data_IF_997358509974
#
_entry.id   IF_997358509974
#
_cell.length_a   1.000
_cell.length_b   1.000
_cell.length_c   1.000
_cell.angle_alpha   90.00
_cell.angle_beta   90.00
_cell.angle_gamma   90.00
#
_symmetry.space_group_name_H-M   'P 1'
#
loop_
_entity.id
_entity.type
_entity.pdbx_description
1 polymer ?
#
# COMPACT_ATOMS: atom_id res chain seq x y z
N UNK A 1 -28.11 -4.13 9.85
CA UNK A 1 -27.62 -2.98 9.81
C UNK A 1 -28.32 -1.72 8.93
N UNK A 2 -28.14 -0.73 8.99
CA UNK A 2 -28.99 0.71 8.35
C UNK A 2 -28.23 0.22 7.00
N UNK A 3 -28.92 0.57 5.68
CA UNK A 3 -28.24 0.84 4.46
C UNK A 3 -27.28 1.96 4.58
N UNK A 4 -26.59 2.35 3.60
CA UNK A 4 -25.51 2.93 3.05
C UNK A 4 -26.19 4.27 2.62
N UNK A 5 -25.62 5.57 2.48
CA UNK A 5 -26.38 6.38 1.84
C UNK A 5 -25.76 6.48 0.40
N UNK A 6 -25.93 5.66 -0.16
CA UNK A 6 -25.16 5.60 -1.65
C UNK A 6 -24.80 6.94 -2.61
N UNK A 7 -25.93 7.46 -2.41
CA UNK A 7 -25.98 8.91 -3.04
C UNK A 7 -25.70 9.87 -2.85
N UNK A 8 -25.35 9.87 -1.64
CA UNK A 8 -24.52 11.12 -0.55
C UNK A 8 -23.20 10.92 -0.85
N UNK A 9 -22.71 9.43 -1.09
CA UNK A 9 -21.31 9.45 -0.79
C UNK A 9 -20.78 9.86 -2.38
N UNK A 10 -21.40 9.15 -3.36
CA UNK A 10 -21.41 9.66 -4.86
C UNK A 10 -21.25 11.20 -4.83
N UNK A 11 -22.04 11.86 -4.35
CA UNK A 11 -22.29 12.99 -4.51
C UNK A 11 -20.68 13.52 -3.92
N UNK A 12 -20.35 12.64 -2.50
CA UNK A 12 -18.80 13.77 -1.66
C UNK A 12 -17.84 13.57 -2.27
N UNK A 13 -18.01 12.29 -3.39
CA UNK A 13 -16.50 11.42 -4.03
C UNK A 13 -16.30 12.40 -5.54
N UNK A 14 -17.64 12.57 -6.10
CA UNK A 14 -17.91 13.74 -7.11
C UNK A 14 -17.50 14.95 -6.67
N UNK A 15 -17.48 15.43 -5.85
CA UNK A 15 -16.86 17.03 -5.48
C UNK A 15 -15.89 17.00 -5.14
N UNK A 16 -14.86 16.06 -4.70
CA UNK A 16 -13.71 15.52 -4.50
C UNK A 16 -13.11 15.43 -5.71
N UNK A 17 -13.36 14.93 -6.81
CA UNK A 17 -12.25 14.60 -7.88
C UNK A 17 -12.68 15.75 -8.21
N UNK A 18 -13.63 16.40 -8.41
CA UNK A 18 -13.71 17.77 -9.39
C UNK A 18 -12.71 18.88 -8.76
N UNK A 19 -12.35 18.87 -7.61
CA UNK A 19 -11.70 19.58 -6.61
C UNK A 19 -10.51 19.55 -6.80
N UNK A 20 -9.42 17.92 -6.87
CA UNK A 20 -8.89 17.11 -7.06
C UNK A 20 -8.15 17.91 -8.64
N UNK A 21 -9.18 17.85 -9.54
CA UNK A 21 -8.97 18.07 -10.65
C UNK A 21 -8.16 19.24 -11.68
N UNK A 22 -8.45 20.20 -10.42
CA UNK A 22 -8.58 21.82 -10.53
C UNK A 22 -7.33 21.77 -9.51
N UNK A 23 -6.36 21.02 -8.71
CA UNK A 23 -5.37 21.04 -8.50
C UNK A 23 -3.66 20.54 -8.35
N UNK A 24 -3.36 20.44 -7.62
CA UNK A 24 -1.57 20.39 -8.01
C UNK A 24 -1.80 18.67 -7.98
N UNK A 25 -1.50 17.67 -9.18
CA UNK A 25 -1.54 16.37 -9.08
C UNK A 25 -0.09 16.22 -8.57
N UNK A 26 0.25 14.86 -7.59
CA UNK A 26 1.20 14.21 -7.40
C UNK A 26 2.16 13.63 -8.54
N UNK A 27 3.55 13.21 -8.09
CA UNK A 27 4.03 12.37 -9.39
C UNK A 27 3.67 11.19 -9.70
N UNK A 28 3.47 11.19 -11.05
CA UNK A 28 2.47 9.98 -11.28
C UNK A 28 3.65 8.71 -12.04
N UNK A 29 3.75 7.72 -11.19
CA UNK A 29 4.59 6.34 -10.91
C UNK A 29 4.48 6.66 -12.88
N UNK A 30 6.06 5.71 -13.52
CA UNK A 30 5.74 5.70 -14.60
C UNK A 30 5.04 4.20 -15.06
N UNK A 31 4.40 3.78 -16.31
CA UNK A 31 3.51 3.04 -16.72
C UNK A 31 1.98 2.87 -15.65
N UNK A 32 1.67 3.94 -14.76
CA UNK A 32 0.45 3.89 -14.14
C UNK A 32 -0.34 4.49 -14.80
N UNK A 33 -1.83 4.24 -15.00
CA UNK A 33 -3.06 5.01 -15.26
C UNK A 33 -2.74 6.43 -15.00
N UNK A 34 -3.55 7.70 -15.68
CA UNK A 34 -3.59 8.87 -15.15
C UNK A 34 -4.23 9.20 -14.06
N UNK A 35 -4.02 10.04 -12.74
CA UNK A 35 -4.90 9.65 -11.54
C UNK A 35 -6.29 9.98 -12.08
N UNK A 36 -6.43 10.74 -12.85
CA UNK A 36 -7.97 10.66 -13.03
C UNK A 36 -8.97 9.60 -13.08
N UNK A 37 -7.99 8.85 -13.49
CA UNK A 37 -8.81 7.34 -14.68
C UNK A 37 -8.63 6.56 -12.90
N UNK A 38 -7.89 6.55 -12.01
CA UNK A 38 -7.91 5.83 -10.76
C UNK A 38 -8.66 6.09 -10.09
N UNK A 39 -9.28 7.73 -9.58
CA UNK A 39 -9.70 7.84 -8.67
C UNK A 39 -11.35 7.80 -9.70
N UNK A 40 -11.42 8.03 -10.81
CA UNK A 40 -12.57 7.25 -11.45
C UNK A 40 -12.64 5.26 -11.07
N UNK A 41 -11.75 4.51 -10.91
CA UNK A 41 -11.97 3.46 -10.79
C UNK A 41 -12.04 2.72 -9.24
N UNK A 42 -11.44 3.91 -8.70
CA UNK A 42 -11.83 3.47 -7.23
C UNK A 42 -12.83 4.46 -6.62
N UNK A 43 -13.58 5.49 -6.91
CA UNK A 43 -14.88 5.89 -6.65
C UNK A 43 -15.99 4.83 -7.48
N UNK A 44 -15.88 4.03 -8.45
CA UNK A 44 -16.83 3.23 -9.14
C UNK A 44 -16.79 1.91 -8.11
N UNK A 45 -15.50 1.52 -8.25
CA UNK A 45 -15.34 0.33 -7.10
C UNK A 45 -15.92 0.35 -5.80
N UNK A 46 -16.07 1.49 -5.29
CA UNK A 46 -16.62 1.79 -3.84
C UNK A 46 -18.14 1.61 -3.77
N UNK A 47 -18.05 2.09 -4.46
CA UNK A 47 -19.81 2.35 -4.73
C UNK A 47 -20.59 1.15 -4.87
N UNK A 48 -19.95 0.45 -6.02
CA UNK A 48 -20.62 -0.61 -6.53
C UNK A 48 -20.35 -2.18 -5.01
N UNK A 49 -19.18 -1.71 -4.69
CA UNK A 49 -18.71 -2.46 -3.33
C UNK A 49 -20.19 -1.91 -2.28
N UNK A 50 -20.83 -0.91 -1.92
CA UNK A 50 -21.30 -0.28 -0.96
C UNK A 50 -22.60 -1.51 -1.54
N UNK A 51 -23.26 -1.00 -2.61
CA UNK A 51 -24.44 -1.47 -3.29
C UNK A 51 -24.64 -3.26 -3.25
N UNK A 52 -23.31 -3.18 -3.07
CA UNK A 52 -23.65 -4.79 -2.96
C UNK A 52 -23.81 -5.46 -1.79
N UNK A 53 -23.04 -5.07 -0.92
CA UNK A 53 -23.44 -5.10 0.44
C UNK A 53 -24.61 -4.84 1.10
N UNK A 54 -25.45 -3.66 0.72
CA UNK A 54 -26.39 -3.50 0.54
C UNK A 54 -28.13 -4.11 0.05
N UNK A 55 -27.50 -5.54 -0.69
CA UNK A 55 -27.97 -6.52 -1.89
C UNK A 55 -28.47 -5.52 -3.01
N UNK A 56 -27.87 -4.47 -3.27
CA UNK A 56 -28.62 -3.80 -4.03
C UNK A 56 -28.12 -3.71 -5.64
N UNK A 57 -28.38 -3.95 -6.76
CA UNK A 57 -28.00 -3.99 -8.13
C UNK A 57 -27.08 -2.60 -8.10
N UNK A 58 -25.52 -2.55 -8.38
CA UNK A 58 -25.15 -0.74 -8.33
C UNK A 58 -25.84 -0.02 -9.78
N UNK A 59 -25.83 0.90 -9.42
CA UNK A 59 -26.44 2.08 -9.98
C UNK A 59 -25.37 2.66 -11.64
N UNK A 60 -25.72 2.23 -12.37
CA UNK A 60 -24.84 2.75 -13.47
C UNK A 60 -24.63 4.43 -13.30
N UNK A 61 -25.95 5.13 -13.10
CA UNK A 61 -26.21 6.48 -13.17
C UNK A 61 -25.51 7.08 -12.35
N UNK A 62 -24.89 6.75 -11.33
CA UNK A 62 -23.86 7.54 -10.24
C UNK A 62 -22.41 7.35 -11.05
N UNK A 63 -22.36 6.51 -11.59
CA UNK A 63 -20.65 7.37 -12.52
C UNK A 63 -20.80 7.86 -13.71
N UNK A 64 -22.15 7.54 -14.09
CA UNK A 64 -22.50 8.42 -15.57
C UNK A 64 -22.27 9.99 -15.01
N UNK A 65 -23.27 10.46 -13.85
CA UNK A 65 -23.26 11.64 -13.61
C UNK A 65 -21.78 11.80 -13.05
N UNK A 66 -21.01 11.15 -12.24
CA UNK A 66 -19.78 11.45 -11.82
C UNK A 66 -18.96 12.38 -13.08
N UNK A 67 -18.81 11.25 -14.72
CA UNK A 67 -18.58 11.40 -15.51
C UNK A 67 -18.59 13.12 -15.97
N UNK A 68 -19.99 13.12 -16.15
CA UNK A 68 -20.62 14.42 -16.77
C UNK A 68 -20.34 15.55 -15.65
N UNK A 69 -19.98 15.30 -14.20
CA UNK A 69 -19.95 16.45 -13.85
C UNK A 69 -18.50 16.99 -13.75
N UNK A 70 -17.53 16.17 -13.66
CA UNK A 70 -16.46 16.51 -13.81
C UNK A 70 -15.73 16.88 -15.09
N UNK A 71 -16.46 16.37 -16.37
CA UNK A 71 -16.31 16.93 -18.10
C UNK A 71 -17.03 18.63 -17.89
N UNK A 72 -17.97 18.80 -16.97
CA UNK A 72 -18.75 20.17 -16.99
C UNK A 72 -17.39 21.19 -15.92
N UNK A 73 -17.22 20.73 -15.24
CA UNK A 73 -15.52 21.82 -14.60
C UNK A 73 -14.47 21.47 -15.34
N UNK A 74 -14.46 20.57 -16.34
CA UNK A 74 -13.29 21.04 -17.09
C UNK A 74 -12.81 22.29 -17.55
N UNK A 75 -13.71 23.48 -17.97
CA UNK A 75 -13.58 24.74 -18.36
C UNK A 75 -14.04 25.96 -16.72
N UNK A 76 -13.95 25.42 -16.01
CA UNK A 76 -14.35 26.61 -14.48
C UNK A 76 -13.13 26.64 -13.96
N UNK A 77 -13.10 28.32 -13.78
CA UNK A 77 -11.68 29.13 -12.71
C UNK A 77 -12.48 28.92 -11.49
N UNK A 78 -13.43 28.13 -11.22
CA UNK A 78 -14.12 27.98 -9.73
C UNK A 78 -14.78 26.75 -9.43
N UNK A 79 -14.75 26.32 -8.66
CA UNK A 79 -15.60 25.01 -8.09
C UNK A 79 -16.36 25.43 -6.43
N UNK A 80 -17.07 24.74 -6.28
CA UNK A 80 -17.72 24.83 -5.32
C UNK A 80 -16.88 24.20 -4.45
N UNK A 81 -16.28 24.58 -3.54
CA UNK A 81 -15.76 23.17 -2.11
C UNK A 81 -17.02 22.30 -1.47
N UNK A 82 -16.48 21.41 -1.34
CA UNK A 82 -16.98 20.42 -0.49
C UNK A 82 -17.59 20.92 1.14
N UNK A 83 -18.75 21.28 1.30
CA UNK A 83 -18.59 21.52 2.65
C UNK A 83 -17.96 20.62 3.74
N UNK A 84 -18.00 20.99 4.77
CA UNK A 84 -17.20 20.32 6.16
C UNK A 84 -18.12 19.34 6.59
N UNK A 85 -19.18 19.55 6.50
CA UNK A 85 -20.50 18.53 6.70
C UNK A 85 -20.59 17.34 5.54
N UNK A 86 -20.41 17.46 4.33
CA UNK A 86 -19.74 16.96 3.12
C UNK A 86 -19.27 15.70 3.52
N UNK A 87 -17.68 16.42 3.39
CA UNK A 87 -16.20 15.98 3.81
C UNK A 87 -16.43 15.00 4.88
N UNK A 88 -17.27 15.20 6.08
CA UNK A 88 -17.68 14.47 7.22
C UNK A 88 -18.30 13.26 6.91
N UNK A 89 -19.47 13.18 6.39
CA UNK A 89 -20.44 12.05 6.29
C UNK A 89 -20.12 11.29 5.24
N UNK A 90 -19.27 12.05 3.95
CA UNK A 90 -18.41 10.97 2.77
C UNK A 90 -17.67 9.79 3.48
N UNK A 91 -16.52 10.50 4.78
CA UNK A 91 -15.36 9.93 4.98
C UNK A 91 -16.43 8.60 6.31
N UNK A 92 -17.05 9.67 6.93
CA UNK A 92 -17.67 8.64 7.69
C UNK A 92 -18.08 7.21 7.68
N UNK A 93 -19.02 7.20 5.87
CA UNK A 93 -19.84 6.73 4.94
C UNK A 93 -18.56 5.22 4.54
N UNK A 94 -17.52 6.10 4.25
CA UNK A 94 -16.36 5.16 3.59
C UNK A 94 -15.91 4.09 5.12
N UNK A 95 -15.61 4.46 6.28
CA UNK A 95 -14.96 3.97 7.58
C UNK A 95 -16.18 2.87 7.93
N UNK A 96 -17.34 3.57 7.45
CA UNK A 96 -18.50 2.67 7.84
C UNK A 96 -18.42 1.04 6.94
N UNK A 97 -17.96 1.59 5.46
CA UNK A 97 -17.86 0.39 4.37
C UNK A 97 -16.66 -0.48 4.60
N UNK A 98 -15.75 0.20 5.18
CA UNK A 98 -14.30 -0.40 5.36
C UNK A 98 -14.69 -1.39 7.03
N UNK A 99 -15.19 -1.07 7.76
CA UNK A 99 -15.66 -1.74 8.95
C UNK A 99 -17.02 -3.33 8.88
N UNK A 100 -17.73 -3.05 7.67
CA UNK A 100 -18.60 -4.23 7.17
C UNK A 100 -17.36 -5.17 6.18
N UNK A 101 -16.76 -4.47 5.43
CA UNK A 101 -16.12 -5.28 4.69
C UNK A 101 -14.76 -6.33 5.65
N UNK A 102 -14.44 -5.88 6.55
CA UNK A 102 -13.46 -6.58 7.62
C UNK A 102 -14.75 -7.47 8.15
N UNK A 103 -15.66 -7.17 8.94
CA UNK A 103 -16.85 -7.89 9.42
C UNK A 103 -17.38 -9.15 8.67
N UNK A 104 -17.43 -9.08 7.12
CA UNK A 104 -17.75 -10.13 5.90
C UNK A 104 -17.42 -11.54 6.22
N UNK A 105 -16.08 -11.42 7.00
CA UNK A 105 -15.64 -13.29 7.12
C UNK A 105 -14.87 -13.60 6.10
N UNK A 106 -15.10 -13.03 4.65
CA UNK A 106 -14.52 -13.55 3.73
C UNK A 106 -13.11 -12.86 3.28
N UNK A 107 -12.19 -13.01 2.41
CA UNK A 107 -11.22 -11.78 1.84
C UNK A 107 -11.80 -10.89 1.31
N UNK A 108 -11.85 -9.50 2.12
CA UNK A 108 -12.42 -8.43 1.05
C UNK A 108 -11.20 -7.29 1.08
N UNK A 109 -9.55 -7.88 1.37
CA UNK A 109 -8.46 -6.72 1.84
C UNK A 109 -8.32 -6.09 0.27
N UNK A 110 -8.57 -6.54 -0.99
CA UNK A 110 -8.70 -5.68 -2.16
C UNK A 110 -9.41 -4.68 -2.27
N UNK A 111 -10.60 -4.78 -1.69
CA UNK A 111 -11.77 -3.87 -1.51
C UNK A 111 -11.56 -2.76 -0.72
N UNK A 112 -10.66 -3.03 0.36
CA UNK A 112 -10.30 -1.99 1.52
C UNK A 112 -9.36 -1.42 0.93
N UNK A 113 -8.43 -1.93 0.55
CA UNK A 113 -7.03 -1.16 -0.49
C UNK A 113 -7.42 -0.17 -1.32
N UNK A 114 -8.54 -0.36 -2.27
CA UNK A 114 -9.53 0.46 -2.87
C UNK A 114 -9.70 1.54 -1.94
N UNK A 115 -10.64 1.65 -0.95
CA UNK A 115 -10.78 3.00 0.19
C UNK A 115 -9.73 3.40 0.08
N UNK A 116 -8.96 2.38 0.31
CA UNK A 116 -7.04 3.27 1.30
C UNK A 116 -6.82 3.89 0.57
N UNK A 117 -6.51 3.33 -0.89
CA UNK A 117 -5.45 4.42 -1.69
C UNK A 117 -6.46 5.64 -2.22
N UNK A 118 -7.83 5.44 -1.89
CA UNK A 118 -9.04 6.73 -2.30
C UNK A 118 -8.53 8.22 -1.32
N UNK A 119 -8.56 7.48 -0.04
CA UNK A 119 -8.07 7.62 1.46
C UNK A 119 -7.09 8.70 1.78
N UNK A 120 -6.50 7.84 0.65
CA UNK A 120 -4.69 8.43 0.83
C UNK A 120 -4.49 9.54 -0.42
N UNK A 121 -5.33 9.74 -1.56
CA UNK A 121 -5.74 10.47 -2.36
C UNK A 121 -5.99 11.92 -1.72
N UNK A 122 -6.94 11.43 -0.99
CA UNK A 122 -8.23 12.61 -0.46
C UNK A 122 -7.04 12.99 0.13
N UNK A 123 -6.39 12.90 1.31
CA UNK A 123 -5.37 13.37 2.54
C UNK A 123 -4.28 14.23 1.58
N UNK A 124 -3.63 14.08 0.67
CA UNK A 124 -3.14 14.90 -0.24
C UNK A 124 -3.73 15.96 -0.78
N UNK A 125 -5.04 16.11 -0.94
CA UNK A 125 -5.47 17.38 -1.06
C UNK A 125 -5.77 18.51 0.38
N UNK A 126 -5.11 19.20 0.27
CA UNK A 126 -5.21 20.58 0.91
C UNK A 126 -6.70 20.76 1.44
N UNK A 127 -7.16 21.01 0.99
CA UNK A 127 -9.32 21.58 1.24
C UNK A 127 -9.33 19.91 2.51
N UNK A 128 -9.21 18.71 2.01
CA UNK A 128 -9.64 17.57 2.68
C UNK A 128 -8.95 17.08 4.11
N UNK A 129 -7.25 17.44 3.82
CA UNK A 129 -6.58 17.44 4.59
C UNK A 129 -6.35 18.00 6.06
N UNK A 130 -6.96 19.63 5.58
CA UNK A 130 -6.79 20.06 6.61
C UNK A 130 -8.29 20.71 6.93
N UNK A 131 -9.33 20.01 6.94
CA UNK A 131 -10.86 20.00 7.28
C UNK A 131 -10.56 19.30 8.48
N UNK A 132 -10.40 20.08 9.59
CA UNK A 132 -10.36 20.14 11.34
C UNK A 132 -11.72 19.36 11.35
N UNK A 133 -10.88 18.42 11.75
CA UNK A 133 -11.54 16.98 12.45
C UNK A 133 -12.70 16.32 11.44
N UNK A 134 -12.48 16.35 10.46
CA UNK A 134 -13.32 15.61 9.16
C UNK A 134 -13.33 13.84 9.26
N UNK A 135 -12.32 13.62 10.10
CA UNK A 135 -11.95 12.26 10.47
C UNK A 135 -10.96 11.49 9.43
N UNK A 136 -10.66 11.90 8.56
CA UNK A 136 -9.88 11.21 7.02
C UNK A 136 -8.83 10.93 8.03
N UNK A 137 -8.02 11.09 8.18
CA UNK A 137 -6.67 10.68 9.04
C UNK A 137 -7.03 9.14 9.82
N UNK A 138 -8.11 9.54 10.92
CA UNK A 138 -8.46 7.87 11.56
C UNK A 138 -9.15 6.99 10.50
N UNK A 139 -9.79 7.62 9.28
CA UNK A 139 -9.84 6.69 8.41
C UNK A 139 -9.42 5.96 7.48
N UNK A 140 -8.14 6.43 7.43
CA UNK A 140 -7.14 5.75 6.51
C UNK A 140 -6.23 5.28 7.73
N UNK A 141 -5.90 5.15 8.99
CA UNK A 141 -5.61 4.34 9.85
C UNK A 141 -6.31 3.24 10.13
N UNK A 142 -7.40 3.78 10.15
CA UNK A 142 -9.08 2.17 10.25
C UNK A 142 -8.69 0.92 9.05
N UNK A 143 -8.33 1.47 7.71
CA UNK A 143 -8.17 1.23 6.82
C UNK A 143 -6.90 0.07 6.83
N UNK A 144 -6.29 0.76 7.19
CA UNK A 144 -4.76 0.33 7.15
C UNK A 144 -4.31 -0.94 8.40
N UNK A 145 -5.46 -0.50 9.32
CA UNK A 145 -5.26 -1.41 10.34
C UNK A 145 -6.11 -2.93 10.14
N UNK A 146 -7.26 -2.55 9.40
CA UNK A 146 -8.22 -3.84 8.96
C UNK A 146 -7.44 -4.57 8.07
N UNK A 147 -6.45 -4.01 7.17
CA UNK A 147 -5.46 -4.96 6.42
C UNK A 147 -4.60 -5.72 6.83
N UNK A 148 -4.08 -4.97 7.72
CA UNK A 148 -3.22 -5.68 8.30
C UNK A 148 -3.66 -6.65 9.08
N UNK A 149 -4.40 -6.64 10.41
CA UNK A 149 -5.74 -8.05 11.00
C UNK A 149 -6.25 -8.64 10.04
N UNK A 150 -6.19 -8.56 9.13
CA UNK A 150 -7.00 -9.56 7.78
C UNK A 150 -5.85 -10.17 7.44
N UNK A 151 -4.86 -9.72 7.16
CA UNK A 151 -3.87 -10.25 6.64
C UNK A 151 -2.88 -11.25 7.36
N UNK A 152 -2.57 -10.92 8.72
CA UNK A 152 -2.35 -11.78 9.75
C UNK A 152 -3.27 -12.63 10.01
N UNK A 153 -4.83 -12.94 9.55
CA UNK A 153 -5.69 -14.35 9.30
C UNK A 153 -5.42 -14.78 8.52
N UNK A 154 -4.62 -14.66 7.29
CA UNK A 154 -4.72 -15.10 6.13
C UNK A 154 -3.64 -16.82 6.27
N UNK A 155 -3.56 -17.64 5.77
CA UNK A 155 -2.92 -18.79 6.06
C UNK A 155 -1.72 -19.24 5.08
N UNK A 156 -1.16 -17.81 5.00
CA UNK A 156 0.48 -17.25 4.49
C UNK A 156 2.19 -17.38 5.74
N UNK A 157 2.89 -17.75 4.81
CA UNK A 157 4.02 -17.73 5.21
C UNK A 157 4.91 -16.87 4.70
N UNK A 158 5.83 -16.38 5.48
CA UNK A 158 6.69 -15.03 4.95
C UNK A 158 7.66 -15.43 5.93
N UNK A 159 8.87 -14.76 5.58
CA UNK A 159 10.32 -14.26 6.44
C UNK A 159 10.10 -12.62 6.68
N UNK A 160 10.59 -12.66 7.91
CA UNK A 160 11.21 -11.39 8.52
C UNK A 160 13.18 -11.31 8.43
N UNK A 161 13.42 -10.36 7.32
CA UNK A 161 14.80 -10.63 7.27
C UNK A 161 15.33 -8.99 8.05
N UNK A 162 16.11 -8.94 8.83
CA UNK A 162 16.95 -7.82 9.00
C UNK A 162 18.40 -7.71 8.62
N UNK A 163 18.86 -6.99 7.73
CA UNK A 163 20.16 -6.66 7.52
C UNK A 163 21.34 -5.50 8.00
N UNK A 164 22.20 -5.70 8.28
CA UNK A 164 23.21 -5.27 9.24
C UNK A 164 23.28 -6.06 10.36
N UNK A 165 24.36 -4.88 11.10
CA UNK A 165 24.63 -5.74 12.91
C UNK A 165 24.80 -4.07 13.52
N UNK A 166 25.38 -4.39 14.78
CA UNK A 166 25.15 -3.19 15.58
C UNK A 166 26.82 -2.61 15.23
N UNK A 167 27.37 -2.53 14.30
CA UNK A 167 28.28 -1.94 13.72
C UNK A 167 28.17 -1.68 12.28
N UNK A 168 26.80 -2.26 11.78
CA UNK A 168 26.68 -1.78 10.29
C UNK A 168 26.36 -0.54 10.50
N UNK A 169 26.34 0.34 9.17
CA UNK A 169 25.88 1.59 8.60
C UNK A 169 24.37 2.03 9.44
N UNK A 170 23.47 0.67 8.81
CA UNK A 170 22.14 0.59 9.12
C UNK A 170 21.56 -0.29 9.49
N UNK A 171 20.04 -0.46 10.29
CA UNK A 171 19.41 -1.60 10.03
C UNK A 171 18.57 -1.86 9.20
N UNK A 172 18.73 -2.16 7.97
CA UNK A 172 17.39 -2.50 6.92
C UNK A 172 16.29 -3.66 7.59
N UNK A 173 15.37 -3.78 7.39
CA UNK A 173 14.50 -4.56 7.24
C UNK A 173 13.32 -4.45 6.39
N UNK A 174 13.04 -5.85 6.47
CA UNK A 174 11.50 -6.09 5.54
C UNK A 174 11.27 -7.13 5.46
N UNK A 175 9.75 -7.57 4.89
CA UNK A 175 9.11 -9.15 4.49
C UNK A 175 9.61 -9.69 3.17
N UNK A 176 9.67 -10.80 3.24
CA UNK A 176 9.76 -11.47 2.52
C UNK A 176 8.88 -12.91 1.99
N UNK A 177 8.59 -13.30 0.80
CA UNK A 177 7.59 -14.54 0.55
C UNK A 177 8.28 -15.53 0.85
N UNK A 178 7.75 -16.49 1.85
CA UNK A 178 7.95 -17.66 1.95
C UNK A 178 9.00 -17.85 2.98
N UNK A 179 9.96 -19.36 2.94
CA UNK A 179 10.96 -19.46 4.17
C UNK A 179 12.04 -19.26 3.66
N UNK A 180 12.78 -17.95 3.94
CA UNK A 180 13.97 -17.61 3.34
C UNK A 180 15.10 -17.97 4.57
N UNK A 181 16.01 -18.89 4.54
CA UNK A 181 16.94 -19.41 5.13
C UNK A 181 18.30 -19.93 5.31
N UNK A 182 18.58 -19.36 4.12
CA UNK A 182 19.73 -19.13 2.97
C UNK A 182 20.05 -17.45 2.31
N UNK A 183 21.44 -17.95 1.97
CA UNK A 183 22.11 -16.04 1.40
C UNK A 183 21.28 -15.98 0.44
N UNK A 184 21.41 -16.79 -0.61
CA UNK A 184 20.77 -16.92 -2.41
C UNK A 184 19.39 -16.20 -1.99
N UNK A 185 19.13 -16.91 -1.17
CA UNK A 185 17.57 -16.29 -1.16
C UNK A 185 17.26 -14.79 -0.42
N UNK A 186 18.01 -14.59 0.46
CA UNK A 186 18.19 -12.68 1.44
C UNK A 186 19.01 -12.40 -0.05
N UNK A 187 19.76 -12.72 -0.81
CA UNK A 187 20.06 -11.65 -2.23
C UNK A 187 18.88 -11.65 -3.32
N UNK A 188 17.67 -12.39 -3.30
CA UNK A 188 16.87 -11.54 -3.79
C UNK A 188 15.66 -11.06 -3.72
N UNK A 189 16.13 -10.71 -2.13
CA UNK A 189 14.69 -10.08 -1.43
C UNK A 189 15.19 -8.12 -1.53
N UNK A 190 13.74 -7.68 -1.60
CA UNK A 190 14.05 -6.47 -2.56
C UNK A 190 14.72 -5.64 -1.01
N UNK A 191 14.68 -5.78 -0.16
CA UNK A 191 15.32 -5.49 1.00
C UNK A 191 16.74 -5.32 1.16
N UNK A 192 17.56 -6.84 0.89
CA UNK A 192 18.93 -6.44 -0.04
C UNK A 192 19.22 -5.58 -0.87
N UNK A 193 18.53 -5.69 -2.07
CA UNK A 193 18.89 -5.34 -2.87
C UNK A 193 18.91 -3.74 -3.23
N UNK A 194 17.91 -3.03 -2.56
CA UNK A 194 17.51 -1.29 -1.39
C UNK A 194 18.70 -1.25 -1.17
N UNK A 195 19.32 -2.57 0.25
CA UNK A 195 20.43 -1.84 1.08
C UNK A 195 21.74 -1.86 -0.05
N UNK A 196 21.76 -2.78 -0.57
CA UNK A 196 23.35 -3.17 -1.46
C UNK A 196 23.34 -1.84 -2.36
N UNK A 197 22.76 -1.07 -2.96
CA UNK A 197 22.39 0.40 -3.54
C UNK A 197 22.29 1.04 -2.70
N UNK A 198 21.86 1.49 -1.52
CA UNK A 198 22.08 2.81 -0.61
C UNK A 198 23.48 2.67 -0.07
N UNK A 199 24.39 1.64 -0.39
CA UNK A 199 25.39 1.55 0.47
C UNK A 199 26.15 0.38 -0.08
N UNK A 200 26.65 0.77 -1.11
CA UNK A 200 27.73 -0.16 -1.87
C UNK A 200 28.93 -0.10 -1.22
N UNK A 201 29.33 0.45 -0.62
CA UNK A 201 30.42 0.25 0.36
C UNK A 201 30.69 -0.64 1.10
N UNK A 202 29.48 -1.38 2.03
CA UNK A 202 29.28 -2.94 2.11
C UNK A 202 29.32 -3.75 1.63
N UNK A 203 30.76 -4.51 2.13
CA UNK A 203 30.84 -6.15 1.44
C UNK A 203 30.72 -7.07 1.96
N UNK A 204 29.80 -7.13 3.07
CA UNK A 204 29.17 -8.13 4.20
C UNK A 204 28.33 -7.55 4.81
N UNK A 205 27.21 -8.18 4.73
CA UNK A 205 25.66 -8.31 4.90
C UNK A 205 25.26 -9.21 6.26
N UNK A 206 25.37 -8.78 7.73
CA UNK A 206 24.54 -9.31 8.50
C UNK A 206 23.43 -10.06 8.27
N UNK A 207 22.85 -10.63 8.30
CA UNK A 207 21.65 -10.83 7.94
C UNK A 207 20.88 -11.88 9.45
N UNK A 208 19.86 -11.33 9.54
CA UNK A 208 18.81 -12.70 10.90
C UNK A 208 17.83 -12.63 10.19
N UNK A 209 17.07 -13.96 9.63
CA UNK A 209 16.01 -14.10 9.06
C UNK A 209 14.65 -15.16 10.03
N UNK A 210 13.96 -14.46 10.42
CA UNK A 210 13.10 -15.39 11.10
C UNK A 210 11.42 -15.71 10.33
N UNK A 211 10.67 -16.67 10.55
CA UNK A 211 10.11 -17.41 9.55
C UNK A 211 8.66 -17.50 10.48
N UNK A 212 8.08 -16.67 10.02
CA UNK A 212 6.55 -16.65 10.51
C UNK A 212 5.28 -17.26 9.13
N UNK A 213 4.18 -17.71 10.56
CA UNK A 213 3.39 -17.46 9.65
C UNK A 213 1.73 -17.06 10.34
N UNK A 214 0.58 -16.80 9.85
CA UNK A 214 -0.55 -16.37 9.46
C UNK A 214 -1.61 -17.21 10.20
N UNK A 215 -2.43 -16.96 10.32
CA UNK A 215 -3.86 -17.58 10.56
C UNK A 215 -3.62 -18.33 12.06
N UNK A 216 -2.40 -18.01 12.70
CA UNK A 216 -2.45 -18.37 14.06
C UNK A 216 -1.96 -19.90 14.33
N UNK A 217 -1.49 -20.04 13.04
CA UNK A 217 -1.04 -21.80 12.48
C UNK A 217 0.48 -21.77 14.12
N UNK A 218 0.38 -23.47 14.18
CA UNK A 218 1.75 -23.66 15.21
C UNK A 218 3.35 -23.99 13.96
N UNK A 219 2.60 -24.23 12.57
CA UNK A 219 3.97 -24.49 11.66
C UNK A 219 3.66 -23.81 10.32
N UNK A 220 4.21 -24.29 9.10
CA UNK A 220 4.11 -23.96 7.80
C UNK A 220 3.47 -24.81 7.15
N UNK A 221 2.72 -26.03 7.81
CA UNK A 221 2.10 -27.04 7.04
C UNK A 221 0.87 -25.96 6.83
N UNK A 222 0.50 -26.15 5.19
CA UNK A 222 -0.94 -25.88 4.95
C UNK A 222 -1.29 -24.59 4.86
N UNK A 223 0.42 -23.81 4.87
CA UNK A 223 0.70 -22.21 4.45
C UNK A 223 0.93 -22.44 3.19
N UNK A 224 0.47 -21.08 1.90
CA UNK A 224 0.89 -20.50 1.25
C UNK A 224 1.80 -19.80 0.96
N UNK A 225 2.70 -19.36 0.16
CA UNK A 225 3.85 -18.41 0.57
C UNK A 225 3.11 -16.81 0.27
N UNK A 226 2.88 -15.71 1.00
CA UNK A 226 2.81 -14.73 0.88
C UNK A 226 2.71 -13.84 -0.79
N UNK A 227 2.00 -13.18 -0.78
CA UNK A 227 2.10 -12.97 -2.23
C UNK A 227 2.45 -11.35 -2.08
N UNK A 228 2.54 -11.01 -3.09
CA UNK A 228 3.01 -9.50 -3.34
C UNK A 228 2.19 -8.33 -2.80
N UNK A 229 1.32 -8.40 -2.92
CA UNK A 229 0.18 -7.72 -2.03
C UNK A 229 0.14 -7.88 -0.22
N UNK A 230 0.42 -8.93 -0.07
CA UNK A 230 0.24 -9.39 1.45
C UNK A 230 1.79 -8.75 1.66
N UNK A 231 2.89 -8.55 1.49
CA UNK A 231 4.20 -7.95 1.48
C UNK A 231 3.97 -6.34 1.38
N UNK A 232 3.22 -6.13 0.80
CA UNK A 232 2.87 -4.93 0.38
C UNK A 232 2.24 -4.25 1.77
N UNK A 233 1.26 -5.15 2.58
CA UNK A 233 0.35 -4.50 3.74
C UNK A 233 1.46 -4.46 4.90
N UNK A 234 2.28 -5.74 4.98
CA UNK A 234 3.29 -6.23 6.37
C UNK A 234 4.60 -4.74 5.98
N UNK A 235 4.86 -4.52 4.77
CA UNK A 235 6.20 -3.38 4.75
C UNK A 235 5.52 -2.09 4.92
N UNK A 236 4.37 -1.79 4.64
CA UNK A 236 3.83 -0.44 5.33
C UNK A 236 3.41 -0.17 6.30
N UNK A 237 3.26 -1.80 7.21
CA UNK A 237 3.24 -2.02 8.77
C UNK A 237 4.42 -1.87 9.33
N UNK A 238 5.51 -2.29 8.71
CA UNK A 238 6.59 -2.74 9.65
C UNK A 238 6.66 -3.61 10.48
N UNK A 239 7.68 -3.22 11.59
CA UNK A 239 7.23 -4.73 12.71
C UNK A 239 6.10 -4.61 13.52
N UNK A 240 5.55 -3.65 13.21
CA UNK A 240 4.43 -3.56 14.15
C UNK A 240 3.11 -4.93 13.55
N UNK A 241 3.15 -5.56 12.56
CA UNK A 241 2.61 -6.27 11.89
C UNK A 241 2.71 -7.23 12.24
N UNK A 242 3.87 -7.92 12.90
CA UNK A 242 4.63 -8.75 13.66
C UNK A 242 3.71 -9.13 15.31
N UNK A 243 3.36 -7.97 16.10
CA UNK A 243 2.27 -7.92 17.04
C UNK A 243 0.42 -8.44 16.47
N UNK A 244 0.16 -8.44 15.28
CA UNK A 244 -1.06 -8.65 15.16
C UNK A 244 -1.93 -10.10 15.27
N UNK A 245 -2.55 -10.14 15.79
CA UNK A 245 -3.34 -11.58 16.54
C UNK A 245 -3.33 -12.51 14.76
N UNK A 246 -2.39 -13.59 14.92
CA UNK A 246 -2.86 -14.79 14.10
C UNK A 246 -1.18 -14.93 13.50
N UNK A 247 -0.44 -13.46 13.62
CA UNK A 247 0.82 -14.11 13.26
C UNK A 247 1.85 -15.04 14.40
N UNK A 248 2.90 -15.63 14.09
CA UNK A 248 3.25 -16.80 14.77
C UNK A 248 4.67 -16.93 14.50
N UNK A 249 5.78 -16.99 15.24
CA UNK A 249 7.33 -17.27 14.82
C UNK A 249 7.24 -19.06 14.53
N UNK A 250 7.71 -19.43 13.50
CA UNK A 250 7.35 -21.44 13.14
C UNK A 250 9.22 -21.39 13.15
N UNK A 251 10.20 -20.63 12.91
CA UNK A 251 11.59 -20.90 12.71
C UNK A 251 12.67 -19.77 12.84
N UNK A 252 13.59 -20.02 13.01
CA UNK A 252 14.44 -18.98 13.41
C UNK A 252 14.64 -18.77 14.44
N UNK A 253 15.59 -17.83 14.60
CA UNK A 253 15.97 -16.31 13.99
C UNK A 253 17.50 -17.79 13.27
N UNK A 254 17.44 -17.04 11.81
CA UNK A 254 18.56 -18.20 11.14
C UNK A 254 19.32 -16.98 10.84
N UNK A 255 20.66 -16.76 11.31
CA UNK A 255 21.63 -15.91 11.15
C UNK A 255 22.77 -16.12 10.22
N UNK A 256 23.38 -15.65 9.12
CA UNK A 256 24.01 -15.91 8.45
C UNK A 256 24.80 -14.60 7.76
N UNK A 257 26.21 -14.66 6.90
CA UNK A 257 26.47 -13.67 6.29
C UNK A 257 26.38 -13.39 5.00
N UNK A 258 25.62 -12.74 4.12
CA UNK A 258 25.15 -12.61 2.41
C UNK A 258 26.44 -11.53 1.96
N UNK A 259 27.57 -12.31 1.45
CA UNK A 259 28.17 -11.48 0.85
C UNK A 259 27.47 -10.60 -0.18
N UNK A 260 28.80 -9.21 -0.42
CA UNK A 260 27.60 -8.62 -1.42
C UNK A 260 28.46 -9.24 -2.93
N UNK A 261 28.01 -9.64 -3.84
CA UNK A 261 28.27 -9.56 -5.38
C UNK A 261 29.26 -8.73 -5.77
N UNK A 262 30.53 -9.01 -6.61
CA UNK A 262 30.89 -7.95 -7.25
C UNK A 262 30.51 -6.96 -7.81
N UNK A 263 30.69 -5.82 -7.58
CA UNK A 263 29.95 -4.65 -8.88
C UNK A 263 30.45 -4.87 -9.81
N UNK A 264 28.76 -4.88 -10.81
CA UNK A 264 29.39 -5.19 -12.62
C UNK A 264 30.14 -3.77 -12.45
N UNK A 265 31.30 -3.48 -12.71
CA UNK A 265 32.15 -2.65 -13.49
C UNK A 265 31.28 -2.31 -14.97
N UNK A 266 30.51 -1.28 -14.44
CA UNK A 266 30.53 -0.44 -15.95
C UNK A 266 31.36 0.30 -16.30
N UNK A 267 32.18 -0.19 -17.27
CA UNK A 267 33.17 0.42 -18.31
C UNK A 267 34.11 1.27 -17.92
N UNK A 268 35.24 1.29 -17.52
CA UNK A 268 36.12 1.79 -17.51
C UNK A 268 37.10 2.38 -19.10
N UNK A 269 36.99 3.46 -19.62
CA UNK A 269 37.38 3.87 -20.61
C UNK A 269 38.22 3.59 -20.74
N UNK A 270 39.08 3.40 -21.95
CA UNK A 270 40.52 2.50 -22.26
C UNK A 270 41.88 4.23 -21.95
N UNK A 271 42.74 3.65 -21.27
CA UNK A 271 43.51 4.92 -21.34
C UNK A 271 43.87 5.26 -22.88
N UNK A 272 44.05 6.78 -22.75
CA UNK A 272 44.59 7.40 -23.73
C UNK A 272 46.24 7.27 -23.48
N UNK A 273 46.68 6.23 -24.74
CA UNK A 273 47.77 6.07 -24.77
C UNK A 273 48.85 7.41 -25.78
N UNK A 274 49.38 8.35 -25.25
CA UNK A 274 49.96 9.81 -25.24
C UNK A 274 50.97 9.00 -25.54
N UNK A 275 51.14 8.84 -27.27
CA UNK A 275 52.39 8.66 -28.13
C UNK A 275 52.86 9.64 -28.26
N UNK A 276 54.54 9.90 -27.64
CA UNK A 276 55.50 10.61 -27.73
C UNK A 276 56.39 10.78 -29.13
N UNK A 277 56.26 11.68 -30.36
CA UNK A 277 56.75 11.81 -31.28
C UNK A 277 58.14 12.73 -31.12
N UNK A 278 58.93 12.58 -31.32
CA UNK A 278 60.30 13.44 -31.30
C UNK A 278 60.14 14.68 -32.18
#
# INVERSE_FOLDING_TARGET
MDRFDISRVAMGLTTYAIERQNGFERHQPEDSPPWQEQRRFWTDATLQGMARLDGLTPDPKLMEQYDLELEQARGCYFTVPATQQMQKDTIRELRRFIAVLEAAGDDRRRQINVVRELLEDMSLHPHWWNGKDNGLERARDEADLALQRMTAQMPIRFTRVLLGGDAGPHWASGFVSGAVTDAESVKQAPVYQDAVRKYPEVTDWPALCTVYVGHGLSSALGTVDASSFDLEIMNRAGDSFLKEQGVRCVGGPHQMVVPAGPAQSQDSPAPLQMGLNM
#
